data_IF_260493228768
#
_entry.id   IF_260493228768
#
_cell.length_a   1.000
_cell.length_b   1.000
_cell.length_c   1.000
_cell.angle_alpha   90.00
_cell.angle_beta   90.00
_cell.angle_gamma   90.00
#
_symmetry.space_group_name_H-M   'P 1'
#
loop_
_entity.id
_entity.type
_entity.pdbx_description
1 polymer ?
#
# COMPACT_ATOMS: atom_id res chain seq x y z
N UNK A 1 -18.07 -14.18 0.69
CA UNK A 1 -17.66 -15.29 0.81
C UNK A 1 -16.43 -15.64 0.28
N UNK A 2 -15.48 -15.61 0.61
CA UNK A 2 -14.07 -16.55 -0.02
C UNK A 2 -13.39 -16.67 1.32
N UNK A 3 -13.78 -18.27 1.81
CA UNK A 3 -13.01 -18.77 2.96
C UNK A 3 -12.69 -20.49 1.86
N UNK A 4 -11.13 -20.36 2.40
CA UNK A 4 -10.64 -21.73 1.70
C UNK A 4 -10.44 -21.80 0.53
N UNK A 5 -8.42 -21.59 0.16
CA UNK A 5 -8.11 -22.04 -1.34
C UNK A 5 -6.48 -22.83 -0.08
N UNK A 6 -6.54 -23.49 1.07
CA UNK A 6 -5.32 -24.15 0.91
C UNK A 6 -4.95 -25.66 0.42
N UNK A 7 -4.05 -25.43 -0.14
CA UNK A 7 -2.97 -26.74 -0.47
C UNK A 7 -2.61 -27.24 -1.88
N UNK A 8 -1.08 -27.43 -1.42
CA UNK A 8 -0.87 -28.44 -2.83
C UNK A 8 -0.09 -28.02 -3.80
N UNK A 9 0.89 -28.13 -4.26
CA UNK A 9 1.91 -28.46 -4.96
C UNK A 9 3.22 -28.69 -4.48
N UNK A 10 3.62 -29.71 -4.34
CA UNK A 10 5.12 -30.44 -3.91
C UNK A 10 5.90 -31.36 -5.04
N UNK A 11 6.37 -30.32 -5.84
CA UNK A 11 7.30 -31.33 -6.64
C UNK A 11 8.92 -31.19 -6.77
N UNK A 12 9.59 -31.97 -6.35
CA UNK A 12 11.25 -31.57 -6.21
C UNK A 12 11.47 -32.44 -7.18
N UNK A 13 12.74 -31.28 -7.75
CA UNK A 13 13.64 -32.28 -8.90
C UNK A 13 14.90 -31.67 -8.25
N UNK A 14 15.92 -32.55 -7.63
CA UNK A 14 17.42 -33.03 -7.28
C UNK A 14 18.31 -33.28 -8.70
N UNK A 15 18.97 -32.88 -9.20
CA UNK A 15 20.31 -33.02 -9.76
C UNK A 15 21.44 -32.33 -9.87
N UNK A 16 22.14 -32.51 -9.18
CA UNK A 16 23.81 -32.99 -9.21
C UNK A 16 24.55 -32.76 -10.34
N UNK A 17 25.48 -32.48 -9.93
CA UNK A 17 26.61 -32.36 -11.15
C UNK A 17 27.55 -31.82 -9.88
N UNK A 18 28.38 -32.99 -9.50
CA UNK A 18 29.67 -33.02 -8.86
C UNK A 18 30.78 -33.14 -9.93
N UNK A 19 31.90 -32.41 -9.92
CA UNK A 19 33.48 -32.84 -10.73
C UNK A 19 33.87 -31.42 -10.24
N UNK A 20 34.30 -31.48 -8.84
CA UNK A 20 36.24 -32.15 -8.58
C UNK A 20 37.21 -32.01 -9.18
N UNK A 21 38.11 -31.46 -8.23
CA UNK A 21 39.28 -31.14 -7.94
C UNK A 21 40.06 -30.66 -8.74
N UNK A 22 41.44 -29.80 -8.08
CA UNK A 22 42.52 -30.11 -7.32
C UNK A 22 43.12 -28.29 -7.09
N UNK A 23 43.16 -28.31 -5.43
CA UNK A 23 44.13 -28.71 -4.71
C UNK A 23 45.57 -28.58 -4.99
N UNK A 24 46.19 -27.35 -4.14
CA UNK A 24 47.76 -27.45 -3.73
C UNK A 24 47.35 -25.64 -2.66
N UNK A 25 47.66 -26.10 -1.36
CA UNK A 25 49.20 -26.41 -0.22
C UNK A 25 50.08 -25.87 -0.48
N UNK A 26 50.65 -24.89 0.50
CA UNK A 26 50.60 -24.92 1.77
C UNK A 26 51.03 -23.63 2.06
N UNK A 27 51.57 -23.08 3.26
CA UNK A 27 52.16 -23.16 5.01
C UNK A 27 51.76 -22.15 5.32
N UNK A 28 51.52 -22.79 6.61
CA UNK A 28 52.32 -21.94 8.27
C UNK A 28 52.87 -20.86 7.94
N UNK A 29 53.22 -19.83 9.28
CA UNK A 29 52.53 -20.37 10.62
C UNK A 29 52.89 -18.67 11.23
N UNK A 30 51.86 -18.97 12.55
CA UNK A 30 53.07 -18.39 13.89
C UNK A 30 52.31 -16.71 13.99
N UNK A 31 52.54 -16.29 14.86
CA UNK A 31 52.80 -16.22 16.37
C UNK A 31 51.57 -15.39 17.22
N UNK A 32 51.33 -15.86 18.57
CA UNK A 32 50.92 -14.85 20.28
C UNK A 32 50.34 -14.04 19.77
N UNK A 33 49.40 -14.14 21.08
CA UNK A 33 49.09 -13.73 22.21
C UNK A 33 48.54 -12.55 22.79
N UNK A 34 47.97 -11.96 24.15
CA UNK A 34 47.62 -12.89 25.48
C UNK A 34 46.20 -12.11 25.47
N UNK A 35 45.84 -13.08 26.55
CA UNK A 35 44.80 -12.72 27.57
C UNK A 35 44.77 -11.55 28.62
N UNK A 36 43.79 -11.16 28.79
CA UNK A 36 43.23 -11.16 29.94
C UNK A 36 41.51 -10.72 30.24
N UNK A 37 40.93 -11.37 31.48
CA UNK A 37 39.85 -11.53 32.19
C UNK A 37 39.36 -11.04 33.30
N UNK A 38 38.69 -10.07 33.37
CA UNK A 38 38.03 -10.57 34.31
C UNK A 38 36.26 -9.83 34.75
N UNK A 39 35.27 -11.32 35.17
CA UNK A 39 34.08 -11.20 35.85
C UNK A 39 34.11 -10.47 37.35
N UNK A 40 32.54 -9.62 37.71
CA UNK A 40 32.43 -10.02 38.81
C UNK A 40 30.94 -9.11 38.86
N UNK A 41 30.20 -10.06 39.37
CA UNK A 41 28.65 -9.68 39.71
C UNK A 41 28.13 -9.08 40.37
N UNK A 42 26.50 -8.82 40.62
CA UNK A 42 25.25 -8.76 41.67
C UNK A 42 25.44 -7.43 42.56
N UNK A 43 24.30 -7.02 43.20
CA UNK A 43 22.83 -7.77 43.11
C UNK A 43 21.36 -6.49 42.91
N UNK A 44 20.39 -6.95 42.49
CA UNK A 44 18.80 -6.83 42.24
C UNK A 44 18.76 -5.72 43.67
N UNK A 45 17.27 -5.07 43.73
CA UNK A 45 16.28 -5.11 44.39
C UNK A 45 14.76 -4.28 43.92
N UNK A 46 14.33 -4.47 44.33
CA UNK A 46 12.47 -5.03 43.93
C UNK A 46 11.38 -4.29 44.25
N UNK A 47 10.54 -4.28 43.31
CA UNK A 47 8.65 -4.36 43.82
C UNK A 47 8.51 -3.05 43.52
N UNK A 48 7.12 -3.00 42.89
CA UNK A 48 6.28 -2.23 42.82
C UNK A 48 5.19 -1.80 42.98
N UNK A 49 4.56 -0.55 41.89
CA UNK A 49 3.18 -0.21 42.48
C UNK A 49 2.17 -0.50 41.07
N UNK A 50 0.62 -1.79 41.26
CA UNK A 50 -0.11 -1.92 40.38
C UNK A 50 -1.20 -0.38 40.70
N UNK A 51 -1.44 -0.07 39.61
CA UNK A 51 -2.76 0.63 39.07
C UNK A 51 -3.74 0.22 38.29
N UNK A 52 -4.57 -0.72 38.28
CA UNK A 52 -5.50 -1.09 37.13
C UNK A 52 -6.54 0.03 37.53
N UNK A 53 -6.83 0.95 36.67
CA UNK A 53 -7.75 1.51 36.08
C UNK A 53 -8.64 0.90 35.09
N UNK A 54 -9.78 1.24 34.98
CA UNK A 54 -10.74 0.29 34.65
C UNK A 54 -10.78 0.23 32.71
N UNK A 55 -10.57 -0.78 32.23
CA UNK A 55 -11.17 -0.98 31.16
C UNK A 55 -12.25 -0.60 30.66
N UNK A 56 -13.24 1.00 30.47
CA UNK A 56 -14.23 0.98 29.97
C UNK A 56 -14.28 0.29 28.16
N UNK A 57 -15.60 -0.21 27.98
CA UNK A 57 -15.79 -0.78 27.19
C UNK A 57 -15.46 -0.21 25.59
N UNK A 58 -14.24 -0.12 24.97
CA UNK A 58 -14.17 0.04 23.08
C UNK A 58 -14.45 -1.22 22.61
N UNK A 59 -15.27 -0.64 21.77
CA UNK A 59 -15.46 -1.94 20.29
C UNK A 59 -14.36 -1.85 19.58
N UNK A 60 -14.40 -3.47 19.42
CA UNK A 60 -13.14 -3.46 18.68
C UNK A 60 -12.44 -2.95 17.94
N UNK A 61 -12.90 -2.77 17.13
CA UNK A 61 -12.25 -1.53 15.86
C UNK A 61 -11.41 -0.46 16.18
N UNK A 62 -11.78 0.15 17.10
CA UNK A 62 -11.34 2.19 18.07
C UNK A 62 -10.04 1.44 18.42
N UNK A 63 -9.99 0.23 19.18
CA UNK A 63 -8.30 -0.02 19.55
C UNK A 63 -6.94 -0.30 18.67
N UNK A 64 -7.71 -0.83 17.45
CA UNK A 64 -6.76 -1.13 16.51
C UNK A 64 -5.77 -0.61 15.46
N UNK A 65 -6.69 1.12 15.79
CA UNK A 65 -5.76 1.99 15.05
C UNK A 65 -4.88 3.53 15.69
N UNK A 66 -4.91 3.77 14.96
CA UNK A 66 -3.42 4.66 16.10
C UNK A 66 -4.63 5.93 15.59
N UNK A 67 -3.78 7.07 16.86
CA UNK A 67 -4.69 8.16 17.23
C UNK A 67 -4.89 8.98 15.81
N UNK A 68 -3.54 9.38 15.44
CA UNK A 68 -3.57 10.46 14.40
C UNK A 68 -4.27 9.65 12.90
N UNK A 69 -4.35 8.66 12.51
CA UNK A 69 -4.78 7.82 11.49
C UNK A 69 -6.38 7.61 11.30
N UNK A 70 -7.28 7.53 12.39
CA UNK A 70 -8.28 6.93 13.18
C UNK A 70 -9.43 7.42 11.74
N UNK A 71 -8.85 8.99 11.94
CA UNK A 71 -9.94 9.64 11.11
C UNK A 71 -9.87 9.30 9.84
N UNK A 72 -9.00 9.16 9.18
CA UNK A 72 -8.56 9.22 8.00
C UNK A 72 -9.15 7.56 7.42
N UNK A 73 -8.62 6.59 7.73
CA UNK A 73 -9.14 5.68 7.78
C UNK A 73 -10.42 5.40 7.91
N UNK A 74 -11.37 6.16 8.92
CA UNK A 74 -13.00 5.84 9.35
C UNK A 74 -13.46 6.26 7.95
N UNK A 75 -12.62 7.09 6.99
CA UNK A 75 -13.23 7.83 5.49
C UNK A 75 -12.59 6.99 4.65
N UNK A 76 -11.91 6.38 4.80
CA UNK A 76 -11.90 5.38 3.27
C UNK A 76 -12.62 4.02 3.65
N UNK A 77 -12.34 3.35 4.99
CA UNK A 77 -13.76 2.37 5.42
C UNK A 77 -14.82 2.69 5.22
N UNK A 78 -15.36 3.80 4.51
CA UNK A 78 -16.94 4.58 4.93
C UNK A 78 -17.24 4.25 3.80
N UNK A 79 -16.04 3.57 2.55
CA UNK A 79 -16.90 3.33 0.62
C UNK A 79 -17.22 4.86 0.57
N UNK A 80 -17.63 5.55 0.60
CA UNK A 80 -17.80 7.11 0.26
C UNK A 80 -16.77 8.32 0.68
N UNK A 81 -15.75 8.41 -0.30
CA UNK A 81 -14.50 9.43 -0.02
C UNK A 81 -13.79 9.76 -1.26
N UNK A 82 -13.72 11.29 -1.19
CA UNK A 82 -12.54 12.09 -2.69
C UNK A 82 -11.38 11.95 -1.96
N UNK A 83 -10.20 11.59 -2.63
CA UNK A 83 -9.14 11.96 -2.41
C UNK A 83 -8.00 12.36 -3.60
N UNK A 84 -7.40 13.42 -3.26
CA UNK A 84 -6.55 13.89 -4.02
C UNK A 84 -5.20 13.66 -4.21
N UNK A 85 -4.29 12.97 -4.83
CA UNK A 85 -2.97 12.98 -4.49
C UNK A 85 -1.76 12.48 -5.98
N UNK A 86 -0.75 12.95 -5.33
CA UNK A 86 0.22 13.13 -6.22
C UNK A 86 1.13 11.81 -6.11
N UNK A 87 1.05 11.15 -6.94
CA UNK A 87 2.23 9.70 -7.22
C UNK A 87 3.30 9.94 -7.75
N UNK A 88 4.64 9.47 -7.24
CA UNK A 88 5.41 9.39 -8.30
C UNK A 88 5.81 7.93 -8.13
N UNK A 89 6.10 7.68 -9.68
CA UNK A 89 6.51 6.29 -10.13
C UNK A 89 7.73 5.98 -10.57
N UNK A 90 8.79 5.14 -11.00
CA UNK A 90 9.92 4.92 -11.23
C UNK A 90 9.55 3.83 -12.67
N UNK A 91 9.39 4.03 -14.29
CA UNK A 91 9.55 3.29 -15.08
C UNK A 91 10.02 3.59 -15.81
N UNK A 92 10.62 3.04 -16.28
CA UNK A 92 12.36 2.54 -17.35
C UNK A 92 13.23 3.46 -16.71
N UNK A 93 13.41 3.58 -15.27
CA UNK A 93 14.42 4.81 -14.57
C UNK A 93 13.90 5.85 -14.91
N UNK A 94 12.82 6.91 -15.35
CA UNK A 94 12.38 8.04 -15.72
C UNK A 94 11.40 8.14 -14.41
N UNK A 95 11.47 9.07 -13.56
CA UNK A 95 10.65 9.39 -12.53
C UNK A 95 9.70 9.95 -12.97
N UNK A 96 8.24 9.43 -13.21
CA UNK A 96 6.64 10.30 -13.58
C UNK A 96 5.89 10.65 -12.30
N UNK A 97 5.81 12.18 -12.30
CA UNK A 97 4.60 12.11 -11.36
C UNK A 97 3.40 12.36 -11.97
N UNK A 98 2.17 12.14 -11.06
CA UNK A 98 1.64 12.24 -11.73
C UNK A 98 -0.05 12.64 -10.22
N UNK A 99 -0.72 13.91 -10.83
CA UNK A 99 -1.75 14.05 -9.74
C UNK A 99 -3.13 13.34 -10.58
N UNK A 100 -3.79 12.92 -9.05
CA UNK A 100 -4.91 12.18 -9.24
C UNK A 100 -5.78 12.06 -8.18
N UNK A 101 -6.76 12.46 -8.84
CA UNK A 101 -7.99 12.69 -8.10
C UNK A 101 -9.02 11.26 -8.17
N UNK A 102 -9.25 10.52 -6.97
CA UNK A 102 -10.42 9.43 -7.16
C UNK A 102 -11.16 9.86 -6.04
N UNK A 103 -12.46 9.33 -6.43
CA UNK A 103 -13.76 9.54 -6.14
C UNK A 103 -14.36 7.97 -6.01
N UNK A 104 -14.66 7.55 -4.31
CA UNK A 104 -15.09 6.22 -4.34
C UNK A 104 -16.98 6.63 -3.80
N UNK A 105 -17.95 6.04 -4.31
CA UNK A 105 -18.62 5.74 -3.32
C UNK A 105 -19.74 4.16 -4.04
N UNK A 106 -19.73 3.73 -3.04
CA UNK A 106 -20.31 2.16 -2.88
C UNK A 106 -19.30 1.25 -3.78
N UNK A 107 -19.84 1.01 -4.57
CA UNK A 107 -19.42 -0.29 -5.97
C UNK A 107 -18.53 0.82 -6.91
N UNK A 108 -19.04 2.51 -6.97
CA UNK A 108 -18.58 3.12 -7.71
C UNK A 108 -17.22 3.51 -7.49
N UNK A 109 -16.07 3.80 -8.87
CA UNK A 109 -14.73 4.28 -8.68
C UNK A 109 -14.78 5.25 -9.85
N UNK A 110 -14.18 6.04 -9.35
CA UNK A 110 -14.07 7.53 -10.23
C UNK A 110 -12.63 7.83 -10.40
N UNK A 111 -11.61 7.50 -11.36
CA UNK A 111 -10.16 8.21 -11.31
C UNK A 111 -10.13 8.99 -12.45
N UNK A 112 -9.55 10.80 -12.23
CA UNK A 112 -9.67 12.20 -13.01
C UNK A 112 -8.35 11.77 -13.10
N UNK A 113 -7.48 11.69 -14.16
CA UNK A 113 -5.79 12.01 -14.19
C UNK A 113 -5.52 13.22 -15.06
N UNK A 114 -5.25 14.30 -14.85
CA UNK A 114 -4.91 15.56 -16.23
C UNK A 114 -3.42 15.51 -15.57
N UNK A 115 -2.79 16.10 -16.91
CA UNK A 115 -1.63 16.34 -17.20
C UNK A 115 -1.98 17.77 -18.17
N UNK A 116 -0.94 18.23 -18.79
CA UNK A 116 -0.77 19.08 -19.57
C UNK A 116 -1.18 18.84 -21.54
N UNK A 117 -1.02 17.51 -21.58
CA UNK A 117 -1.12 16.68 -22.66
C UNK A 117 -2.11 15.95 -22.85
N UNK A 118 -2.91 15.36 -21.42
CA UNK A 118 -4.01 14.35 -21.42
C UNK A 118 -5.00 15.09 -20.19
N UNK A 119 -6.15 14.11 -20.28
CA UNK A 119 -7.45 14.56 -19.33
C UNK A 119 -7.88 13.56 -19.56
N UNK A 120 -7.90 12.61 -19.07
CA UNK A 120 -8.45 11.29 -19.02
C UNK A 120 -9.02 10.62 -17.41
N UNK A 121 -10.31 10.23 -17.53
CA UNK A 121 -11.06 9.98 -16.56
C UNK A 121 -11.00 8.24 -16.51
N UNK A 122 -11.23 7.37 -15.93
CA UNK A 122 -11.35 6.23 -15.38
C UNK A 122 -12.63 5.92 -14.51
N UNK A 123 -13.59 5.31 -15.32
CA UNK A 123 -15.26 5.48 -14.05
C UNK A 123 -15.30 3.64 -14.08
N UNK A 124 -15.29 3.29 -12.74
CA UNK A 124 -16.04 1.96 -13.08
C UNK A 124 -17.02 1.88 -12.12
N UNK A 125 -18.17 1.75 -12.76
CA UNK A 125 -19.40 1.39 -12.53
C UNK A 125 -20.09 0.52 -13.06
N UNK A 126 -21.48 -0.02 -12.61
CA UNK A 126 -22.30 -0.83 -13.42
C UNK A 126 -21.48 -2.24 -14.17
N UNK A 127 -20.79 -2.65 -13.11
CA UNK A 127 -20.17 -3.97 -13.82
C UNK A 127 -18.91 -3.58 -15.36
N UNK A 128 -18.92 -2.19 -15.57
CA UNK A 128 -18.43 -1.37 -16.60
C UNK A 128 -17.07 -1.11 -16.18
N UNK A 129 -16.09 -0.92 -16.84
CA UNK A 129 -15.02 0.18 -16.75
C UNK A 129 -15.30 1.05 -18.16
N UNK A 130 -15.27 2.03 -17.97
CA UNK A 130 -15.35 3.53 -18.81
C UNK A 130 -13.84 4.18 -18.59
N UNK A 131 -13.00 4.19 -19.70
CA UNK A 131 -11.92 5.12 -20.31
C UNK A 131 -12.19 6.20 -20.82
N UNK A 132 -12.70 7.69 -20.55
CA UNK A 132 -12.85 8.47 -21.25
C UNK A 132 -11.50 9.46 -21.67
N UNK A 133 -11.46 9.69 -22.56
CA UNK A 133 -10.38 10.82 -23.42
C UNK A 133 -11.42 12.05 -23.47
N UNK A 134 -11.17 13.12 -22.67
CA UNK A 134 -11.68 14.50 -22.85
C UNK A 134 -10.92 15.22 -24.08
N UNK A 135 -9.42 14.58 -24.70
CA UNK A 135 -8.53 15.41 -25.49
C UNK A 135 -9.35 15.13 -26.60
N UNK A 136 -9.26 13.79 -26.91
CA UNK A 136 -10.00 12.86 -28.25
C UNK A 136 -11.04 12.66 -28.15
N UNK A 137 -11.95 12.90 -27.17
CA UNK A 137 -13.35 12.83 -27.16
C UNK A 137 -13.90 11.25 -27.31
N UNK A 138 -13.07 10.66 -26.79
CA UNK A 138 -13.46 9.10 -27.27
C UNK A 138 -13.87 8.68 -25.46
N UNK A 139 -14.94 7.57 -25.69
CA UNK A 139 -15.46 6.94 -24.41
C UNK A 139 -14.92 4.99 -24.82
N UNK A 140 -13.82 4.10 -24.51
CA UNK A 140 -14.27 2.86 -24.36
C UNK A 140 -14.98 2.37 -23.18
N UNK A 141 -15.40 1.40 -23.85
CA UNK A 141 -16.67 0.42 -22.24
C UNK A 141 -16.07 -1.02 -22.26
N UNK A 142 -15.89 -1.22 -21.89
CA UNK A 142 -15.40 -2.74 -21.10
C UNK A 142 -15.93 -3.20 -19.83
N UNK A 143 -16.33 -4.82 -20.07
CA UNK A 143 -16.68 -5.39 -18.70
C UNK A 143 -15.67 -5.59 -17.66
N UNK A 144 -15.77 -5.17 -16.01
CA UNK A 144 -15.00 -5.54 -15.40
C UNK A 144 -14.36 -6.91 -15.28
N UNK A 145 -15.06 -8.02 -15.80
CA UNK A 145 -14.39 -9.24 -15.90
C UNK A 145 -13.33 -9.52 -16.92
N UNK A 146 -12.96 -8.58 -17.53
CA UNK A 146 -11.95 -9.11 -18.43
C UNK A 146 -10.93 -8.65 -18.02
N UNK A 147 -10.61 -8.32 -16.72
CA UNK A 147 -9.44 -7.63 -15.93
C UNK A 147 -8.60 -9.58 -15.55
N UNK A 148 -8.90 -10.87 -16.07
CA UNK A 148 -7.94 -12.02 -15.92
C UNK A 148 -8.30 -12.51 -17.69
N UNK A 149 -7.09 -12.29 -18.36
CA UNK A 149 -5.94 -12.99 -19.19
C UNK A 149 -6.20 -12.44 -21.00
N UNK A 150 -7.00 -11.74 -21.03
CA UNK A 150 -7.08 -11.46 -22.95
C UNK A 150 -7.17 -9.90 -22.83
N UNK A 151 -6.24 -8.81 -23.49
CA UNK A 151 -6.13 -7.67 -23.86
C UNK A 151 -5.92 -6.67 -23.10
N UNK A 152 -4.60 -6.46 -23.19
CA UNK A 152 -3.90 -5.17 -22.33
C UNK A 152 -4.93 -3.65 -22.21
N UNK A 153 -5.60 -3.96 -21.17
CA UNK A 153 -6.20 -2.73 -20.49
C UNK A 153 -4.53 -1.80 -20.10
N UNK A 154 -4.43 -0.44 -20.28
CA UNK A 154 -3.47 0.22 -19.67
C UNK A 154 -3.36 0.16 -17.79
N UNK A 155 -2.83 -1.32 -17.42
CA UNK A 155 -2.63 -1.14 -16.32
C UNK A 155 -2.24 -0.24 -15.16
N UNK A 156 -3.80 0.08 -14.25
CA UNK A 156 -3.95 1.19 -13.44
C UNK A 156 -2.48 0.80 -12.80
N UNK A 157 -1.52 1.62 -12.81
CA UNK A 157 -0.10 1.75 -11.43
C UNK A 157 -0.77 0.97 -10.61
N UNK A 158 0.02 0.05 -9.95
CA UNK A 158 -0.75 -1.01 -8.52
C UNK A 158 -0.49 0.79 -7.71
N UNK A 159 0.64 1.41 -7.97
CA UNK A 159 0.56 2.70 -7.62
C UNK A 159 -0.61 3.51 -7.13
N UNK A 160 -1.37 3.49 -7.43
CA UNK A 160 -2.59 4.41 -7.85
C UNK A 160 -3.92 3.45 -7.52
N UNK A 161 -4.01 1.99 -7.26
CA UNK A 161 -5.01 1.40 -6.09
C UNK A 161 -5.31 1.84 -5.02
N UNK A 162 -6.71 2.01 -4.54
CA UNK A 162 -6.72 2.32 -3.14
C UNK A 162 -6.47 1.54 -2.12
N UNK A 163 -5.50 1.98 -1.13
CA UNK A 163 -5.08 0.62 0.14
C UNK A 163 -6.20 0.09 0.45
N UNK A 164 -5.30 -0.81 0.39
CA UNK A 164 -7.00 -2.06 1.30
C UNK A 164 -6.65 -1.55 3.07
N UNK A 165 -7.76 -1.09 3.19
CA UNK A 165 -7.64 -1.37 5.07
C UNK A 165 -8.45 -2.24 5.88
N UNK A 166 -9.02 -3.24 4.98
CA UNK A 166 -9.59 -4.07 5.68
C UNK A 166 -8.42 -5.31 6.39
N UNK A 167 -8.83 -5.29 7.78
CA UNK A 167 -7.83 -5.96 8.05
C UNK A 167 -6.34 -5.80 8.81
N UNK A 168 -6.23 -4.15 8.95
CA UNK A 168 -5.24 -3.62 9.01
C UNK A 168 -4.84 -3.64 10.89
N UNK A 169 -3.75 -4.26 11.04
CA UNK A 169 -2.68 -4.08 12.67
C UNK A 169 -2.18 -2.71 12.78
N UNK A 170 -2.18 -1.65 13.91
CA UNK A 170 -1.38 -0.99 14.00
C UNK A 170 0.22 -1.65 14.69
N UNK A 171 0.83 -1.54 14.11
CA UNK A 171 2.35 -1.74 14.48
C UNK A 171 3.14 -1.02 15.54
N UNK A 172 2.98 0.75 14.96
CA UNK A 172 3.61 1.52 15.98
C UNK A 172 3.74 2.85 15.64
N UNK A 173 4.75 3.95 15.76
CA UNK A 173 4.42 5.26 15.64
C UNK A 173 5.83 6.12 15.62
N UNK A 174 6.45 6.92 14.56
CA UNK A 174 7.95 7.49 14.94
C UNK A 174 8.01 8.67 13.95
N UNK A 175 9.27 8.85 14.07
CA UNK A 175 9.35 10.32 13.04
C UNK A 175 10.12 10.35 11.75
N UNK A 176 10.17 11.21 10.61
CA UNK A 176 10.91 10.53 9.57
C UNK A 176 10.71 12.06 8.78
N UNK A 177 12.09 12.60 7.95
CA UNK A 177 11.44 14.00 7.46
C UNK A 177 10.99 14.90 8.49
N UNK A 178 10.82 15.43 9.69
CA UNK A 178 9.98 16.05 10.25
C UNK A 178 8.37 15.64 10.01
N UNK A 179 7.70 14.69 9.87
CA UNK A 179 6.73 14.39 10.34
C UNK A 179 6.97 12.97 11.29
N UNK A 180 5.70 13.20 11.53
CA UNK A 180 5.07 11.92 13.22
C UNK A 180 4.29 10.55 11.43
N UNK A 181 4.76 9.66 11.76
CA UNK A 181 3.96 8.38 11.22
C UNK A 181 3.71 7.52 12.19
N UNK A 182 2.50 7.22 11.40
CA UNK A 182 1.95 5.66 12.11
C UNK A 182 2.18 4.35 11.30
N UNK A 183 2.59 3.17 11.82
CA UNK A 183 2.61 1.99 10.73
C UNK A 183 1.78 1.12 11.19
N UNK A 184 1.19 0.62 10.46
CA UNK A 184 -0.09 -0.46 10.16
C UNK A 184 0.63 -1.71 9.53
N UNK A 185 0.43 -2.94 9.89
CA UNK A 185 0.55 -4.01 8.78
C UNK A 185 -0.65 -4.57 8.64
N UNK A 186 -0.86 -5.31 7.15
CA UNK A 186 -2.04 -6.04 6.42
C UNK A 186 -1.75 -7.67 7.13
N UNK A 187 -3.17 -7.97 6.90
CA UNK A 187 -2.72 -9.65 6.79
C UNK A 187 -2.13 -10.57 6.04
N UNK A 188 -1.87 -9.84 4.66
CA UNK A 188 -1.17 -10.27 3.47
C UNK A 188 0.55 -9.94 3.86
N UNK A 189 0.60 -8.82 5.14
CA UNK A 189 2.00 -8.42 5.36
C UNK A 189 2.71 -6.99 4.50
N UNK A 190 1.76 -6.47 4.14
CA UNK A 190 2.28 -5.23 3.39
C UNK A 190 2.33 -4.12 4.87
N UNK A 191 2.99 -3.14 4.14
CA UNK A 191 3.27 -2.32 5.73
C UNK A 191 2.39 -1.18 5.02
N UNK A 192 2.57 0.12 5.74
CA UNK A 192 1.36 1.10 5.37
C UNK A 192 1.96 1.98 6.32
N UNK A 193 2.66 2.78 6.11
CA UNK A 193 2.75 3.87 6.85
C UNK A 193 2.04 5.75 6.23
N UNK A 194 0.85 6.18 7.56
CA UNK A 194 0.67 7.27 7.43
C UNK A 194 1.33 8.41 7.74
N UNK A 195 1.60 9.19 7.54
CA UNK A 195 2.79 10.31 7.80
C UNK A 195 1.62 11.64 7.70
N UNK A 196 2.07 12.52 9.26
CA UNK A 196 1.42 13.54 9.55
C UNK A 196 2.28 14.68 9.92
N UNK A 197 1.91 16.27 9.26
CA UNK A 197 2.16 17.07 10.24
C UNK A 197 1.07 17.92 10.49
N UNK A 198 1.46 17.58 12.10
CA UNK A 198 0.24 18.01 13.10
C UNK A 198 -0.94 16.81 12.95
N UNK A 199 -2.51 17.22 12.60
CA UNK A 199 -2.84 16.56 12.44
C UNK A 199 -3.27 16.20 11.43
N UNK A 200 -2.92 17.02 10.00
CA UNK A 200 -3.01 16.63 8.75
C UNK A 200 -2.53 15.85 8.34
N UNK A 201 -2.60 14.51 7.28
CA UNK A 201 -2.46 13.48 6.06
C UNK A 201 -1.81 14.31 5.23
N UNK A 202 -0.26 13.79 4.94
CA UNK A 202 0.61 14.32 4.07
C UNK A 202 1.10 13.28 2.88
N UNK A 203 1.28 11.88 3.85
CA UNK A 203 2.17 11.30 2.79
C UNK A 203 1.66 9.53 3.31
N UNK A 204 0.70 8.56 2.14
CA UNK A 204 0.72 7.62 2.59
C UNK A 204 1.92 7.05 1.94
N UNK A 205 2.72 6.18 2.56
CA UNK A 205 3.63 4.57 1.84
C UNK A 205 3.60 3.42 2.10
N UNK A 206 3.52 2.99 1.04
CA UNK A 206 2.98 1.21 1.22
C UNK A 206 4.26 0.82 0.48
N UNK A 207 4.25 -0.17 1.48
CA UNK A 207 5.46 -0.90 0.81
C UNK A 207 5.03 -2.75 0.96
N UNK A 208 5.13 -3.22 0.28
CA UNK A 208 5.01 -4.63 -0.21
C UNK A 208 6.63 -5.51 -0.61
N UNK A 209 6.26 -6.96 -0.51
CA UNK A 209 7.03 -8.17 -1.53
C UNK A 209 8.04 -7.22 -2.58
N UNK A 210 7.00 -7.06 -3.38
CA UNK A 210 7.10 -6.55 -4.74
C UNK A 210 7.40 -4.90 -5.36
N UNK A 211 6.64 -4.21 -4.66
CA UNK A 211 6.99 -2.52 -5.06
C UNK A 211 6.83 -1.75 -3.48
N UNK A 212 7.48 -0.81 -3.74
CA UNK A 212 7.01 0.37 -3.20
C UNK A 212 6.24 1.51 -3.54
N UNK A 213 5.32 2.27 -3.08
CA UNK A 213 4.68 3.26 -3.22
C UNK A 213 4.43 4.56 -2.58
N UNK A 214 4.73 5.35 -2.72
CA UNK A 214 4.36 6.73 -1.80
C UNK A 214 2.99 7.45 -2.50
N UNK A 215 2.52 7.43 -1.98
CA UNK A 215 1.45 8.43 -2.32
C UNK A 215 1.69 9.96 -1.23
N UNK A 216 1.72 11.13 -2.07
CA UNK A 216 1.38 12.59 -1.41
C UNK A 216 -0.07 13.07 -0.99
N UNK A 217 -0.58 13.59 -0.25
CA UNK A 217 -1.83 13.18 -0.23
C UNK A 217 -2.14 14.93 0.07
N UNK A 218 -2.84 15.58 -1.16
CA UNK A 218 -3.31 16.49 -1.71
C UNK A 218 -4.19 16.87 -0.81
N UNK A 219 -5.72 16.12 -0.92
CA UNK A 219 -7.11 16.19 -0.03
C UNK A 219 -7.29 15.02 0.35
N UNK A 220 -8.07 14.57 1.70
CA UNK A 220 -8.83 13.55 1.79
C UNK A 220 -10.23 14.29 2.22
N UNK A 221 -11.16 13.39 1.56
CA UNK A 221 -12.28 14.47 2.20
C UNK A 221 -13.72 12.98 2.26
N UNK A 222 -14.39 12.80 3.35
CA UNK A 222 -15.88 12.08 2.66
C UNK A 222 -16.70 12.46 2.32
N UNK A 223 -16.76 13.87 1.39
CA UNK A 223 -17.57 14.48 0.20
C UNK A 223 -17.25 13.86 -0.80
N UNK A 224 -18.16 13.50 -1.82
CA UNK A 224 -17.97 12.74 -2.85
C UNK A 224 -19.64 13.58 -4.01
N UNK A 225 -18.58 14.44 -5.18
CA UNK A 225 -19.22 14.85 -6.22
C UNK A 225 -19.84 13.87 -6.89
N UNK A 226 -21.68 13.92 -7.25
CA UNK A 226 -21.83 12.89 -8.19
C UNK A 226 -21.32 13.04 -9.62
N UNK A 227 -21.31 14.41 -9.84
CA UNK A 227 -19.87 14.58 -11.11
C UNK A 227 -19.29 13.71 -11.41
N UNK A 228 -18.19 13.32 -10.50
CA UNK A 228 -17.26 12.47 -10.97
C UNK A 228 -17.42 11.08 -11.58
N UNK A 229 -18.74 10.73 -11.21
CA UNK A 229 -18.90 9.49 -11.89
C UNK A 229 -20.04 9.28 -13.84
N UNK A 230 -20.22 10.90 -14.04
CA UNK A 230 -20.27 11.32 -15.22
C UNK A 230 -19.54 10.71 -16.70
N UNK A 231 -20.64 9.74 -17.35
CA UNK A 231 -19.82 9.51 -18.09
C UNK A 231 -20.45 10.48 -19.85
N UNK A 232 -19.96 11.56 -20.39
CA UNK A 232 -20.10 12.29 -21.36
C UNK A 232 -20.74 11.28 -22.53
N UNK A 233 -22.13 11.61 -22.99
CA UNK A 233 -22.89 10.94 -23.91
C UNK A 233 -22.75 11.43 -25.01
N UNK A 234 -21.97 12.88 -25.17
CA UNK A 234 -22.17 13.15 -26.83
C UNK A 234 -20.23 12.35 -27.25
N UNK A 235 -19.53 11.70 -26.39
CA UNK A 235 -18.66 11.08 -26.80
C UNK A 235 -18.24 9.88 -27.91
N UNK A 236 -17.66 9.64 -28.77
CA UNK A 236 -17.05 8.64 -29.58
C UNK A 236 -17.67 7.22 -28.57
N UNK A 237 -17.91 6.71 -28.79
CA UNK A 237 -18.01 5.13 -27.77
C UNK A 237 -17.36 3.94 -28.80
N UNK A 238 -16.18 2.98 -28.25
CA UNK A 238 -16.34 2.01 -28.70
C UNK A 238 -15.92 1.29 -27.32
N UNK A 239 -16.64 -0.16 -27.84
CA UNK A 239 -16.98 -1.10 -26.97
C UNK A 239 -16.45 -2.49 -27.25
N UNK A 240 -15.85 -2.87 -25.84
CA UNK A 240 -15.36 -3.86 -26.55
C UNK A 240 -16.30 -5.58 -25.65
#
# INVERSE_FOLDING_TARGET
MLKDRKKYWTVLLISLFLASCNQAQETNEEENSSQETAQNSSPASTASSDTAEASDGSTEVGDRLGKLSKSYIDIMESGTYYMAFRSTATIEGEVMESETMMSVSGDRTAMHSKSADTDTAMVMMDGNIYMVDHVSKTVIVMPQTTTEGEESLPEIPEASEPVEVDGIEYVGSGEEDGLVYEEYRTGSGTQIFYYFDGSDLKKIKTIDEAFESVMEILELSGNVSEDAFIIPADYQQVTY
#
